data_IF_914231229056
#
_entry.id   IF_914231229056
#
_cell.length_a   1.000
_cell.length_b   1.000
_cell.length_c   1.000
_cell.angle_alpha   90.00
_cell.angle_beta   90.00
_cell.angle_gamma   90.00
#
_symmetry.space_group_name_H-M   'P 1'
#
loop_
_entity.id
_entity.type
_entity.pdbx_description
1 polymer ?
#
# COMPACT_ATOMS: atom_id res chain seq x y z
N UNK A 1 9.61 27.52 -18.85
CA UNK A 1 9.87 26.95 -17.73
C UNK A 1 8.85 25.41 -17.51
N UNK A 2 9.08 24.44 -18.42
CA UNK A 2 7.82 23.82 -17.92
C UNK A 2 7.04 22.98 -17.02
N UNK A 3 6.04 23.43 -16.53
CA UNK A 3 5.61 23.55 -15.30
C UNK A 3 5.30 22.08 -14.79
N UNK A 4 6.16 21.93 -13.75
CA UNK A 4 5.86 20.19 -13.77
C UNK A 4 4.78 20.16 -13.32
N UNK A 5 3.73 19.22 -13.69
CA UNK A 5 2.20 18.99 -13.91
C UNK A 5 2.09 17.53 -13.06
N UNK A 6 1.87 17.08 -11.46
CA UNK A 6 1.26 15.95 -11.34
C UNK A 6 0.25 15.87 -11.43
N UNK A 7 -0.27 14.54 -12.01
CA UNK A 7 -1.81 14.01 -12.16
C UNK A 7 -2.31 13.28 -10.62
N UNK A 8 -2.72 14.46 -10.43
CA UNK A 8 -2.88 14.29 -8.46
C UNK A 8 -4.44 12.81 -9.24
N UNK A 9 -4.84 13.06 -9.61
CA UNK A 9 -6.10 11.87 -10.19
C UNK A 9 -5.64 10.68 -10.00
N UNK A 10 -4.19 10.19 -11.57
CA UNK A 10 -3.31 9.20 -11.56
C UNK A 10 -2.49 8.99 -9.78
N UNK A 11 -2.11 9.50 -9.53
CA UNK A 11 -2.01 9.54 -7.90
C UNK A 11 -3.37 8.73 -6.84
N UNK A 12 -4.03 9.15 -6.55
CA UNK A 12 -4.94 8.95 -6.25
C UNK A 12 -5.66 7.42 -6.55
N UNK A 13 -5.51 7.28 -7.79
CA UNK A 13 -5.94 6.20 -9.00
C UNK A 13 -5.01 4.99 -7.97
N UNK A 14 -3.89 5.36 -8.51
CA UNK A 14 -2.50 4.08 -8.15
C UNK A 14 -2.45 3.85 -6.30
N UNK A 15 -3.06 4.78 -5.47
CA UNK A 15 -3.24 4.54 -4.07
C UNK A 15 -4.65 3.53 -3.67
N UNK A 16 -5.40 4.19 -4.17
CA UNK A 16 -6.55 3.02 -4.35
C UNK A 16 -6.47 2.01 -4.57
N UNK A 17 -5.61 1.28 -5.55
CA UNK A 17 -5.11 -0.01 -6.34
C UNK A 17 -4.45 -0.97 -5.29
N UNK A 18 -3.55 0.52 -4.90
CA UNK A 18 -2.61 -0.62 -4.11
C UNK A 18 -3.45 -0.95 -2.81
N UNK A 19 -4.39 0.32 -1.87
CA UNK A 19 -5.39 -0.74 -1.15
C UNK A 19 -5.79 -1.69 -1.08
N UNK A 20 -6.63 -1.78 -2.45
CA UNK A 20 -7.31 -2.60 -2.75
C UNK A 20 -6.12 -4.23 -2.78
N UNK A 21 -5.53 -4.05 -3.27
CA UNK A 21 -4.55 -5.00 -3.51
C UNK A 21 -4.23 -5.67 -2.00
N UNK A 22 -3.12 -4.53 -1.02
CA UNK A 22 -2.98 -5.30 0.12
C UNK A 22 -4.19 -5.59 0.74
N UNK A 23 -5.71 -4.98 0.83
CA UNK A 23 -6.78 -5.45 1.63
C UNK A 23 -7.08 -7.17 1.29
N UNK A 24 -7.15 -7.08 -0.20
CA UNK A 24 -7.07 -8.51 -1.19
C UNK A 24 -6.03 -9.90 -0.49
N UNK A 25 -4.27 -9.31 -0.27
CA UNK A 25 -3.26 -10.12 0.08
C UNK A 25 -3.96 -10.48 2.15
N UNK A 26 -3.84 -9.28 2.41
CA UNK A 26 -4.59 -9.79 3.87
C UNK A 26 -5.68 -10.47 4.01
N UNK A 27 -6.75 -10.48 3.37
CA UNK A 27 -8.21 -11.46 3.51
C UNK A 27 -7.35 -12.91 3.15
N UNK A 28 -6.31 -13.16 1.61
CA UNK A 28 -5.80 -14.18 1.30
C UNK A 28 -4.90 -14.92 2.57
N UNK A 29 -4.46 -14.20 3.20
CA UNK A 29 -3.47 -14.85 4.28
C UNK A 29 -4.67 -15.46 4.91
N UNK A 30 -5.40 -14.39 5.71
CA UNK A 30 -5.90 -15.12 6.95
C UNK A 30 -7.36 -16.09 6.39
N UNK A 31 -7.53 -16.21 5.21
CA UNK A 31 -8.32 -17.86 4.77
C UNK A 31 -7.21 -19.15 4.75
N UNK A 32 -5.92 -18.29 4.14
CA UNK A 32 -4.80 -19.49 4.53
C UNK A 32 -4.50 -20.04 5.90
N UNK A 33 -4.02 -18.48 6.65
CA UNK A 33 -4.43 -19.25 8.28
C UNK A 33 -5.33 -20.28 8.82
N UNK A 34 -6.67 -19.60 8.53
CA UNK A 34 -8.14 -20.69 8.92
C UNK A 34 -8.08 -22.20 8.36
N UNK A 35 -7.68 -22.60 7.23
CA UNK A 35 -7.68 -23.28 6.26
C UNK A 35 -6.28 -24.38 6.89
N UNK A 36 -5.41 -23.55 7.22
CA UNK A 36 -4.25 -24.58 8.27
C UNK A 36 -4.82 -24.58 9.04
N UNK A 37 -5.48 -24.20 9.70
CA UNK A 37 -5.58 -24.63 11.22
C UNK A 37 -6.63 -25.76 11.50
N UNK A 38 -7.18 -26.19 10.32
CA UNK A 38 -8.31 -26.99 10.37
C UNK A 38 -7.16 -28.74 9.67
N UNK A 39 -6.35 -28.22 8.98
CA UNK A 39 -5.16 -29.28 7.85
C UNK A 39 -4.59 -29.80 9.07
N UNK A 40 -3.84 -28.69 9.79
CA UNK A 40 -1.92 -29.31 10.09
C UNK A 40 -2.04 -29.99 11.50
N UNK A 41 -3.19 -30.62 12.05
CA UNK A 41 -3.23 -31.34 13.09
C UNK A 41 -2.48 -32.48 13.13
N UNK A 42 -1.64 -32.92 11.82
CA UNK A 42 -0.77 -34.25 12.01
C UNK A 42 -0.01 -33.93 10.52
N UNK A 43 0.70 -32.09 10.76
CA UNK A 43 1.81 -31.63 10.23
C UNK A 43 3.01 -31.80 11.52
N UNK A 44 3.50 -32.30 11.08
CA UNK A 44 5.02 -32.95 12.14
C UNK A 44 6.56 -32.40 11.31
N UNK A 45 7.36 -32.03 12.10
CA UNK A 45 9.12 -31.95 11.97
C UNK A 45 8.79 -31.00 10.44
N UNK A 46 9.49 -31.21 9.65
CA UNK A 46 9.84 -30.34 8.22
C UNK A 46 8.61 -29.41 7.65
N UNK A 47 7.26 -30.01 7.86
CA UNK A 47 5.98 -29.34 6.63
C UNK A 47 5.76 -28.37 8.01
N UNK A 48 5.29 -28.31 8.78
CA UNK A 48 5.07 -27.41 10.48
C UNK A 48 6.29 -26.27 10.19
N UNK A 49 7.35 -26.57 9.90
CA UNK A 49 9.31 -25.63 9.85
C UNK A 49 8.56 -24.88 8.61
N UNK A 50 8.49 -25.38 7.53
CA UNK A 50 8.21 -24.91 6.17
C UNK A 50 7.09 -23.76 6.16
N UNK A 51 5.98 -24.17 6.41
CA UNK A 51 4.74 -23.33 6.86
C UNK A 51 4.85 -22.10 7.99
N UNK A 52 5.58 -21.97 8.46
CA UNK A 52 5.85 -21.44 9.70
C UNK A 52 6.92 -20.37 9.09
N UNK A 53 7.88 -20.86 8.40
CA UNK A 53 8.78 -20.05 7.74
C UNK A 53 8.26 -18.73 6.51
N UNK A 54 7.47 -19.88 5.83
CA UNK A 54 6.41 -19.10 4.82
C UNK A 54 5.68 -17.90 5.44
N UNK A 55 5.16 -18.21 6.30
CA UNK A 55 4.00 -17.95 6.94
C UNK A 55 4.51 -16.04 7.71
N UNK A 56 5.99 -16.26 7.71
CA UNK A 56 6.52 -15.29 8.20
C UNK A 56 7.04 -14.18 7.30
N UNK A 57 7.53 -14.91 5.91
CA UNK A 57 7.41 -14.04 4.71
C UNK A 57 6.36 -13.61 4.57
N UNK A 58 5.31 -14.09 4.77
CA UNK A 58 4.08 -13.30 4.20
C UNK A 58 3.41 -12.56 4.84
N UNK A 59 3.56 -12.66 6.09
CA UNK A 59 3.39 -11.42 7.43
C UNK A 59 3.97 -10.13 7.15
N UNK A 60 5.32 -10.27 7.24
CA UNK A 60 6.51 -9.32 6.99
C UNK A 60 6.28 -8.97 5.45
N UNK A 61 6.10 -9.26 4.20
CA UNK A 61 5.61 -8.85 3.32
C UNK A 61 4.24 -7.95 3.18
N UNK A 62 3.57 -8.70 3.77
CA UNK A 62 2.10 -7.78 3.77
C UNK A 62 2.31 -6.26 5.03
N UNK A 63 3.29 -6.14 5.85
CA UNK A 63 3.94 -5.28 6.87
C UNK A 63 4.50 -4.23 6.16
N UNK A 64 4.98 -4.86 5.09
CA UNK A 64 6.24 -3.98 4.06
C UNK A 64 5.25 -2.60 2.96
N UNK A 65 3.93 -3.59 2.96
CA UNK A 65 3.14 -3.35 1.63
C UNK A 65 2.34 -2.31 2.65
N UNK A 66 2.18 -2.39 4.11
CA UNK A 66 1.29 -1.59 4.74
C UNK A 66 2.16 -0.16 4.73
N UNK A 67 3.62 -0.20 5.02
CA UNK A 67 4.25 0.91 5.74
C UNK A 67 4.92 1.52 4.20
N UNK A 68 4.93 1.16 2.93
CA UNK A 68 5.43 1.68 1.93
C UNK A 68 4.23 2.26 1.52
N UNK A 69 2.58 1.92 1.38
CA UNK A 69 1.44 2.59 0.95
C UNK A 69 1.47 3.67 2.37
N UNK A 70 1.77 3.51 3.15
CA UNK A 70 1.57 5.19 4.28
C UNK A 70 2.62 6.11 3.64
N UNK A 71 3.43 5.76 3.40
CA UNK A 71 4.40 6.47 3.05
C UNK A 71 4.53 7.01 1.35
N UNK A 72 3.80 6.35 0.64
CA UNK A 72 3.37 6.75 -0.65
C UNK A 72 1.90 8.21 -0.66
N UNK A 73 0.93 7.70 0.45
CA UNK A 73 -0.09 8.54 1.03
C UNK A 73 0.24 9.78 1.32
N UNK A 74 2.02 9.85 2.37
CA UNK A 74 1.98 10.87 2.94
C UNK A 74 2.49 11.86 2.24
N UNK A 75 3.60 11.08 1.02
CA UNK A 75 3.83 11.83 -0.29
C UNK A 75 2.94 12.69 -1.60
N UNK A 76 2.20 11.45 -1.61
CA UNK A 76 1.00 12.30 -2.55
C UNK A 76 0.16 13.30 -2.36
N UNK A 77 0.40 13.20 -0.48
CA UNK A 77 -0.58 14.79 -0.11
C UNK A 77 0.43 15.92 -0.43
N UNK A 78 1.47 15.47 0.32
CA UNK A 78 2.40 16.25 0.16
C UNK A 78 2.80 17.37 -1.09
N UNK A 79 2.85 16.65 -2.17
CA UNK A 79 2.81 17.01 -3.69
C UNK A 79 1.50 17.72 -4.11
N UNK A 80 0.47 17.25 -3.77
CA UNK A 80 -0.60 17.88 -3.96
C UNK A 80 -0.83 19.68 -3.43
N UNK A 81 -1.12 19.06 -2.06
CA UNK A 81 -0.56 20.59 -1.45
C UNK A 81 0.65 21.89 -2.16
N UNK A 82 1.51 20.89 -1.98
CA UNK A 82 2.42 21.84 -2.53
C UNK A 82 2.37 22.63 -4.56
N UNK A 83 1.58 21.97 -4.91
CA UNK A 83 0.62 22.24 -6.20
C UNK A 83 -0.46 22.80 -5.93
N UNK A 84 -1.39 22.80 -5.28
CA UNK A 84 -2.46 24.21 -4.73
C UNK A 84 -1.88 25.18 -4.72
N UNK A 85 -0.87 25.22 -3.58
CA UNK A 85 0.53 26.77 -3.13
C UNK A 85 0.28 27.07 -4.33
N UNK A 86 1.22 26.58 -4.90
CA UNK A 86 2.05 27.39 -6.06
C UNK A 86 1.11 27.78 -7.43
N UNK A 87 -0.22 27.35 -7.56
CA UNK A 87 -1.29 27.59 -8.28
C UNK A 87 -2.29 28.60 -7.64
N UNK A 88 -2.22 28.69 -6.42
CA UNK A 88 -3.05 29.56 -5.60
C UNK A 88 -2.30 31.06 -5.48
N UNK A 89 -0.77 30.83 -5.66
CA UNK A 89 0.04 31.63 -6.16
C UNK A 89 0.51 32.70 -6.77
N UNK A 90 0.33 31.53 -8.17
CA UNK A 90 -0.06 32.20 -9.41
C UNK A 90 -1.27 33.27 -10.02
N UNK A 91 -2.23 32.39 -9.31
CA UNK A 91 -3.44 33.14 -9.78
C UNK A 91 -3.70 34.54 -8.79
N UNK A 92 -3.08 34.72 -7.56
CA UNK A 92 -2.94 35.71 -7.18
C UNK A 92 -1.93 36.85 -8.07
N UNK A 93 -0.57 36.56 -8.23
CA UNK A 93 -0.01 37.13 -8.89
C UNK A 93 -0.81 38.02 -10.45
N UNK A 94 -1.72 37.46 -11.03
CA UNK A 94 -2.52 37.21 -12.17
C UNK A 94 -3.31 38.29 -12.21
N UNK A 95 -3.64 38.68 -10.91
CA UNK A 95 -4.75 39.83 -10.79
C UNK A 95 -6.12 39.16 -10.28
N UNK A 96 -6.80 37.90 -10.76
CA UNK A 96 -7.60 37.54 -9.61
C UNK A 96 -7.80 37.74 -8.00
#
# INVERSE_FOLDING_TARGET
MTGYTVDVDALNELRSKMQAYLAHCETSLSRVESLIGQVSQSWDGAAAEAYEARHRDWVRSAHDMRTALADFTAWSTQAEDAYRTVMAMNLRMAGQ
#
